data_IF_393827345187
#
_entry.id   IF_393827345187
#
_cell.length_a   1.000
_cell.length_b   1.000
_cell.length_c   1.000
_cell.angle_alpha   90.00
_cell.angle_beta   90.00
_cell.angle_gamma   90.00
#
_symmetry.space_group_name_H-M   'P 1'
#
loop_
_entity.id
_entity.type
_entity.pdbx_description
1 polymer ?
#
# COMPACT_ATOMS: atom_id res chain seq x y z
N UNK A 1 21.25 -18.43 -7.31
CA UNK A 1 21.14 -17.94 -5.68
C UNK A 1 19.37 -18.12 -6.63
N UNK A 2 18.45 -19.03 -5.19
CA UNK A 2 17.34 -18.70 -5.62
C UNK A 2 16.60 -18.22 -4.26
N UNK A 3 15.42 -16.72 -4.40
CA UNK A 3 15.39 -15.83 -3.79
C UNK A 3 13.33 -16.33 -3.55
N UNK A 4 13.88 -16.74 -2.16
CA UNK A 4 12.16 -16.88 -1.84
C UNK A 4 11.13 -15.52 -1.42
N UNK A 5 9.78 -15.41 -2.12
CA UNK A 5 9.06 -14.30 -1.45
C UNK A 5 7.77 -14.97 -1.37
N UNK A 6 7.06 -15.36 -0.18
CA UNK A 6 6.05 -15.58 -0.01
C UNK A 6 6.43 -17.16 0.19
N UNK A 7 5.53 -17.89 -1.11
CA UNK A 7 5.33 -19.29 -1.51
C UNK A 7 5.89 -18.90 -3.20
N UNK A 8 6.52 -18.39 -3.60
CA UNK A 8 7.16 -17.94 -5.20
C UNK A 8 8.62 -17.63 -5.28
N UNK A 9 9.28 -18.59 -5.60
CA UNK A 9 10.68 -19.04 -5.85
C UNK A 9 11.17 -17.70 -6.75
N UNK A 10 11.75 -17.12 -7.06
CA UNK A 10 12.43 -16.04 -7.81
C UNK A 10 13.49 -16.88 -8.64
N UNK A 11 13.79 -16.60 -9.65
CA UNK A 11 14.48 -17.52 -10.43
C UNK A 11 14.35 -18.84 -10.96
N UNK A 12 13.02 -19.54 -11.10
CA UNK A 12 12.19 -20.30 -11.47
C UNK A 12 11.80 -20.69 -13.21
N UNK A 13 12.10 -19.18 -13.23
CA UNK A 13 11.90 -18.69 -15.17
C UNK A 13 10.38 -18.06 -15.69
N UNK A 14 9.84 -17.92 -14.05
CA UNK A 14 8.36 -16.77 -14.10
C UNK A 14 8.57 -15.82 -13.06
N UNK A 15 8.79 -14.59 -14.28
CA UNK A 15 8.48 -13.37 -13.62
C UNK A 15 7.78 -13.51 -12.66
N UNK A 16 7.67 -12.87 -11.46
CA UNK A 16 6.86 -12.36 -10.09
C UNK A 16 6.29 -10.98 -10.42
N UNK A 17 5.02 -10.99 -10.36
CA UNK A 17 4.20 -9.60 -11.11
C UNK A 17 3.56 -9.45 -9.61
N UNK A 18 3.92 -7.94 -9.53
CA UNK A 18 3.32 -6.95 -8.37
C UNK A 18 2.57 -6.01 -9.11
N UNK A 19 0.72 -6.21 -8.96
CA UNK A 19 0.35 -5.29 -9.19
C UNK A 19 0.27 -3.69 -8.19
N UNK A 20 0.33 -2.94 -9.15
CA UNK A 20 0.93 -1.39 -7.96
C UNK A 20 -0.94 -1.36 -7.64
N UNK A 21 -1.54 -1.08 -6.92
CA UNK A 21 -2.68 -0.44 -6.38
C UNK A 21 -2.53 0.82 -5.45
N UNK A 22 -1.11 1.10 -5.60
CA UNK A 22 -1.04 2.45 -4.59
C UNK A 22 -2.10 2.69 -3.97
N UNK A 23 -2.50 4.23 -3.94
CA UNK A 23 -4.04 4.92 -3.64
C UNK A 23 -4.73 5.34 -4.77
N UNK A 24 -4.80 4.53 -5.31
CA UNK A 24 -6.02 4.53 -6.83
C UNK A 24 -7.36 3.59 -5.67
N UNK A 25 -7.46 3.22 -4.61
CA UNK A 25 -8.51 2.59 -3.47
C UNK A 25 -9.22 4.38 -3.50
N UNK A 26 -8.28 5.21 -3.15
CA UNK A 26 -9.56 6.74 -2.66
C UNK A 26 -9.47 7.02 -1.76
N UNK A 27 -9.37 5.91 -0.42
CA UNK A 27 -9.51 6.36 0.95
C UNK A 27 -10.79 5.02 1.12
N UNK A 28 -10.97 4.50 -0.11
CA UNK A 28 -12.11 3.50 0.28
C UNK A 28 -11.41 2.26 0.41
N UNK A 29 -11.99 1.62 1.66
CA UNK A 29 -11.61 0.13 1.60
C UNK A 29 -12.40 -0.60 1.04
N UNK A 30 -13.26 -0.66 0.82
CA UNK A 30 -14.04 -1.34 -0.35
C UNK A 30 -13.76 -1.46 -1.14
N UNK A 31 -13.16 -0.74 -2.51
CA UNK A 31 -13.05 -0.09 -3.21
C UNK A 31 -11.13 -1.02 -3.56
N UNK A 32 -10.50 -1.13 -2.07
CA UNK A 32 -8.82 -1.40 -1.95
C UNK A 32 -9.37 -3.26 -2.24
N UNK A 33 -10.33 -3.74 -1.57
CA UNK A 33 -10.87 -4.99 -1.72
C UNK A 33 -10.87 -5.45 -3.10
N UNK A 34 -12.07 -4.80 -3.47
CA UNK A 34 -12.11 -4.69 -5.17
C UNK A 34 -11.09 -4.95 -6.04
N UNK A 35 -10.32 -4.13 -5.89
CA UNK A 35 -8.99 -4.09 -6.50
C UNK A 35 -8.05 -5.04 -6.08
N UNK A 36 -8.01 -6.14 -5.04
CA UNK A 36 -7.00 -6.82 -4.41
C UNK A 36 -7.77 -8.15 -5.74
N UNK A 37 -9.28 -7.79 -5.57
CA UNK A 37 -10.08 -9.32 -6.37
C UNK A 37 -9.64 -9.27 -7.52
N UNK A 38 -9.53 -7.94 -8.54
CA UNK A 38 -9.39 -8.28 -9.93
C UNK A 38 -8.03 -8.34 -9.90
N UNK A 39 -6.59 -7.86 -8.98
CA UNK A 39 -5.04 -8.36 -9.12
C UNK A 39 -5.58 -10.15 -8.97
N UNK A 40 -6.38 -10.43 -8.31
CA UNK A 40 -5.82 -12.00 -8.10
C UNK A 40 -6.99 -12.74 -8.93
N UNK A 41 -7.66 -12.18 -9.95
CA UNK A 41 -8.48 -13.15 -11.19
C UNK A 41 -7.55 -12.57 -12.12
N UNK A 42 -6.98 -11.55 -12.65
CA UNK A 42 -5.49 -11.46 -13.23
C UNK A 42 -4.09 -12.55 -12.93
N UNK A 43 -4.27 -13.09 -12.28
CA UNK A 43 -3.07 -14.38 -11.61
C UNK A 43 -1.74 -13.23 -11.47
N UNK A 44 -2.00 -12.20 -10.44
CA UNK A 44 -0.77 -11.14 -10.23
C UNK A 44 -0.12 -12.10 -8.43
N UNK A 45 0.96 -12.20 -8.50
CA UNK A 45 1.60 -13.19 -7.63
C UNK A 45 1.69 -11.92 -5.98
N UNK A 46 1.31 -10.41 -6.24
CA UNK A 46 1.48 -9.54 -5.09
C UNK A 46 0.47 -8.55 -5.64
N UNK A 47 0.32 -7.79 -4.84
CA UNK A 47 -0.44 -6.66 -4.95
C UNK A 47 0.38 -5.58 -3.73
N UNK A 48 0.82 -4.47 -4.05
CA UNK A 48 1.59 -3.28 -3.64
C UNK A 48 0.31 -2.37 -3.10
N UNK A 49 0.10 -1.16 -1.98
CA UNK A 49 -0.44 -0.26 -1.31
C UNK A 49 0.62 0.61 -0.63
N UNK A 50 0.61 1.56 -0.89
CA UNK A 50 1.43 2.93 -0.36
C UNK A 50 0.57 3.25 0.74
N UNK A 51 1.81 3.47 2.07
CA UNK A 51 1.03 3.59 3.20
C UNK A 51 2.30 4.63 3.62
N UNK A 52 1.58 5.94 4.34
CA UNK A 52 2.60 6.71 4.46
C UNK A 52 1.96 7.35 6.43
N UNK A 53 3.07 7.41 6.87
CA UNK A 53 2.97 8.33 7.95
C UNK A 53 2.83 9.52 7.84
N UNK A 54 1.90 10.01 7.55
CA UNK A 54 1.92 11.90 6.86
C UNK A 54 2.46 12.60 8.30
N UNK A 55 1.88 12.26 9.49
CA UNK A 55 2.40 13.04 10.45
C UNK A 55 3.80 13.52 10.15
N UNK A 56 4.79 12.38 10.58
CA UNK A 56 6.15 12.06 10.85
C UNK A 56 6.96 12.66 9.31
N UNK A 57 6.14 12.65 7.98
CA UNK A 57 6.73 12.74 7.03
C UNK A 57 6.52 14.77 6.56
N UNK A 58 5.91 15.06 6.74
CA UNK A 58 5.81 16.51 6.56
C UNK A 58 5.87 17.30 7.89
N UNK A 59 6.20 16.62 9.32
CA UNK A 59 6.31 17.64 10.53
C UNK A 59 7.29 18.80 10.66
N UNK A 60 8.35 18.12 9.41
CA UNK A 60 9.08 19.34 9.33
C UNK A 60 9.14 20.03 8.17
N UNK A 61 8.11 20.12 7.67
CA UNK A 61 7.98 21.25 6.86
C UNK A 61 6.85 22.51 7.15
N UNK A 62 5.89 22.08 8.22
CA UNK A 62 5.03 22.92 8.75
C UNK A 62 4.73 24.12 9.84
N UNK A 63 6.93 23.69 9.96
CA UNK A 63 7.59 24.50 11.16
C UNK A 63 8.14 25.71 9.98
N UNK A 64 8.43 25.94 8.65
CA UNK A 64 8.73 27.24 8.27
C UNK A 64 7.22 28.02 7.78
N UNK A 65 7.39 28.78 8.79
CA UNK A 65 5.86 29.81 8.70
C UNK A 65 5.91 31.38 7.47
N UNK A 66 6.71 30.57 6.71
CA UNK A 66 7.31 32.00 5.89
C UNK A 66 6.81 31.23 4.16
N UNK A 67 5.82 30.70 4.38
CA UNK A 67 5.31 29.69 3.25
C UNK A 67 3.86 29.66 2.64
N UNK A 68 3.31 30.24 1.61
CA UNK A 68 2.57 30.38 1.17
C UNK A 68 2.68 28.82 0.09
N UNK A 69 2.58 27.71 0.41
CA UNK A 69 2.94 26.80 -0.36
C UNK A 69 1.00 26.09 -0.10
N UNK A 70 0.09 27.05 -0.71
CA UNK A 70 -0.83 26.32 -0.64
C UNK A 70 -1.20 25.13 -1.69
N UNK A 71 -0.41 25.29 -2.33
CA UNK A 71 -0.20 23.52 -3.15
C UNK A 71 0.09 22.60 -2.41
N UNK A 72 1.31 22.39 -0.83
CA UNK A 72 1.47 21.70 -0.41
C UNK A 72 0.47 21.44 0.69
N UNK A 73 0.09 22.04 0.98
CA UNK A 73 -1.66 21.78 2.03
C UNK A 73 -2.85 21.19 1.31
N UNK A 74 -3.08 21.83 0.14
CA UNK A 74 -4.11 20.99 -0.19
C UNK A 74 -3.36 19.47 -1.10
N UNK A 75 -2.55 18.82 -1.05
CA UNK A 75 -1.56 17.83 -1.46
C UNK A 75 -1.88 17.13 -0.06
N UNK A 76 -1.26 17.98 0.93
CA UNK A 76 -1.21 17.03 2.29
C UNK A 76 -2.76 17.10 2.51
N UNK A 77 -3.99 17.61 2.41
CA UNK A 77 -5.33 17.28 2.56
C UNK A 77 -5.84 15.93 1.59
N UNK A 78 -5.48 16.26 0.50
CA UNK A 78 -6.05 15.24 -0.85
C UNK A 78 -5.46 13.54 -0.29
N UNK A 79 -4.00 13.11 0.33
CA UNK A 79 -2.96 12.37 0.79
C UNK A 79 -3.52 11.99 2.08
N UNK A 80 -4.77 12.72 3.17
CA UNK A 80 -4.67 12.47 4.38
C UNK A 80 -6.37 11.66 3.77
N UNK A 81 -7.09 12.56 2.80
CA UNK A 81 -8.39 11.88 2.62
C UNK A 81 -8.78 10.38 1.93
N UNK A 82 -7.19 10.06 1.19
CA UNK A 82 -7.01 8.82 0.27
C UNK A 82 -6.28 8.19 1.52
N UNK A 83 -6.06 8.35 2.59
CA UNK A 83 -5.25 7.23 3.24
C UNK A 83 -6.21 6.48 4.06
N UNK A 84 -5.77 4.54 3.72
CA UNK A 84 -6.29 3.70 4.73
C UNK A 84 -5.66 4.13 6.10
N UNK A 85 -6.27 3.45 7.44
CA UNK A 85 -5.68 3.22 8.47
C UNK A 85 -4.70 1.87 8.78
N UNK A 86 -3.96 1.76 9.88
CA UNK A 86 -3.05 0.89 10.34
C UNK A 86 -4.03 -0.44 10.13
N UNK A 87 -4.84 -0.49 10.86
CA UNK A 87 -6.17 -1.56 10.78
C UNK A 87 -6.54 -1.75 9.51
N UNK A 88 -6.91 -1.04 8.75
CA UNK A 88 -7.29 -1.10 7.37
C UNK A 88 -6.24 -2.07 6.68
N UNK A 89 -4.97 -1.64 6.55
CA UNK A 89 -4.05 -2.87 5.88
C UNK A 89 -3.88 -3.13 6.69
N UNK A 90 -3.93 -3.69 8.11
CA UNK A 90 -4.09 -5.40 8.22
C UNK A 90 -5.27 -6.23 7.97
N UNK A 91 -6.13 -5.30 7.96
CA UNK A 91 -7.30 -6.28 7.18
C UNK A 91 -7.37 -6.48 5.90
N UNK A 92 -6.26 -5.70 5.21
CA UNK A 92 -6.49 -5.71 3.69
C UNK A 92 -5.15 -7.27 3.45
N UNK A 93 -4.08 -6.92 4.30
CA UNK A 93 -3.11 -8.01 4.29
C UNK A 93 -3.87 -9.48 4.80
N UNK A 94 -5.02 -9.69 5.65
CA UNK A 94 -5.03 -10.90 5.98
C UNK A 94 -6.32 -11.61 4.44
N UNK A 95 -7.01 -10.68 4.36
CA UNK A 95 -7.61 -10.80 2.66
C UNK A 95 -6.80 -11.38 1.74
N UNK A 96 -5.86 -10.66 1.54
CA UNK A 96 -4.85 -11.16 0.14
C UNK A 96 -4.48 -12.39 0.60
N UNK A 97 -4.00 -12.41 2.14
CA UNK A 97 -3.50 -13.98 2.45
C UNK A 97 -4.71 -15.08 2.20
N UNK A 98 -5.95 -14.64 2.22
CA UNK A 98 -7.31 -15.52 1.90
C UNK A 98 -7.37 -15.88 0.29
N UNK A 99 -6.71 -14.68 -0.66
CA UNK A 99 -6.74 -14.94 -1.75
C UNK A 99 -5.77 -15.19 -2.41
N UNK A 100 -4.77 -15.79 -1.67
CA UNK A 100 -2.87 -16.40 -1.62
C UNK A 100 -1.99 -15.96 -2.56
N UNK A 101 -2.32 -14.55 -1.87
CA UNK A 101 -1.74 -13.09 -2.09
C UNK A 101 -0.76 -12.55 -1.59
N UNK A 102 0.87 -12.11 -2.23
CA UNK A 102 1.27 -11.62 -1.29
C UNK A 102 0.94 -9.97 -1.12
N UNK A 103 1.29 -9.52 0.12
CA UNK A 103 0.94 -8.08 0.07
C UNK A 103 2.27 -7.37 0.51
N UNK A 104 2.53 -6.51 -0.53
CA UNK A 104 3.53 -5.73 -0.27
C UNK A 104 3.35 -3.80 0.44
N UNK A 105 4.31 -3.32 1.54
CA UNK A 105 4.49 -4.13 1.99
C UNK A 105 4.67 -5.08 2.76
N UNK A 106 5.36 -5.99 3.22
CA UNK A 106 5.64 -7.55 4.11
C UNK A 106 5.15 -7.07 5.84
N UNK A 107 5.42 -6.02 6.08
CA UNK A 107 5.77 -5.22 7.54
C UNK A 107 4.93 -4.93 8.59
N UNK A 108 3.35 -4.83 7.88
CA UNK A 108 2.26 -4.65 9.05
C UNK A 108 2.63 -5.35 10.30
N UNK A 109 3.52 -6.60 10.97
CA UNK A 109 2.92 -7.63 11.87
C UNK A 109 3.66 -6.89 12.65
N UNK A 110 4.70 -5.63 12.50
CA UNK A 110 5.70 -5.35 13.21
C UNK A 110 5.79 -4.36 14.32
N UNK A 111 4.48 -3.78 14.28
CA UNK A 111 3.90 -2.45 14.88
C UNK A 111 3.19 -3.15 16.23
N UNK A 112 3.52 -3.91 16.43
CA UNK A 112 3.51 -4.07 18.03
C UNK A 112 4.35 -3.72 18.92
#
# INVERSE_FOLDING_TARGET
MKIQIGNFEIGSGRAFIIAEIGNNHNGSFDRAIEMIDRAAEMGVDCVKFQMRHLGEVYRKRSLNKDGEDLGTEYILDLLHRFELSIDEHRRLAKYCAHRYLCLYPPRLSLCE
#
